data_IF_905412133361
#
_entry.id   IF_905412133361
#
_cell.length_a   1.000
_cell.length_b   1.000
_cell.length_c   1.000
_cell.angle_alpha   90.00
_cell.angle_beta   90.00
_cell.angle_gamma   90.00
#
_symmetry.space_group_name_H-M   'P 1'
#
loop_
_entity.id
_entity.type
_entity.pdbx_description
1 polymer ?
#
# COMPACT_ATOMS: atom_id res chain seq x y z
N UNK A 1 -43.95 18.26 21.89
CA UNK A 1 -43.89 17.69 20.97
C UNK A 1 -42.48 17.15 20.16
N UNK A 2 -42.26 16.86 20.68
CA UNK A 2 -40.29 16.09 19.55
C UNK A 2 -40.07 15.00 19.53
N UNK A 3 -40.99 14.03 19.74
CA UNK A 3 -41.08 12.20 19.69
C UNK A 3 -40.71 11.79 18.61
N UNK A 4 -41.63 12.75 17.21
CA UNK A 4 -41.77 11.89 15.66
C UNK A 4 -40.66 12.12 15.14
N UNK A 5 -39.62 12.92 15.24
CA UNK A 5 -38.30 13.54 14.10
C UNK A 5 -37.32 12.58 14.82
N UNK A 6 -37.16 11.93 16.06
CA UNK A 6 -36.01 10.84 16.16
C UNK A 6 -36.74 9.25 15.54
N UNK A 7 -37.77 9.11 15.51
CA UNK A 7 -38.37 7.72 14.86
C UNK A 7 -38.11 7.88 13.64
N UNK A 8 -38.40 8.84 12.70
CA UNK A 8 -38.09 9.09 11.51
C UNK A 8 -36.55 8.93 11.43
N UNK A 9 -35.88 9.81 11.59
CA UNK A 9 -34.56 9.08 11.28
C UNK A 9 -33.70 7.95 11.54
N UNK A 10 -34.46 7.38 13.04
CA UNK A 10 -33.82 6.05 13.17
C UNK A 10 -34.18 4.96 12.06
N UNK A 11 -35.29 5.07 11.04
CA UNK A 11 -36.08 4.32 10.59
C UNK A 11 -35.22 4.38 8.94
N UNK A 12 -35.16 5.71 9.19
CA UNK A 12 -33.96 6.36 7.52
C UNK A 12 -32.40 5.72 7.52
N UNK A 13 -32.13 5.46 9.19
CA UNK A 13 -31.03 4.89 9.16
C UNK A 13 -31.12 3.27 8.85
N UNK A 14 -31.75 2.77 9.37
CA UNK A 14 -32.00 1.61 9.32
C UNK A 14 -32.35 1.29 7.58
N UNK A 15 -32.98 1.84 6.86
CA UNK A 15 -33.48 1.67 5.55
C UNK A 15 -31.78 1.79 4.89
N UNK A 16 -31.05 2.73 5.43
CA UNK A 16 -29.76 2.86 4.64
C UNK A 16 -29.01 1.62 4.43
N UNK A 17 -28.88 1.57 5.93
CA UNK A 17 -27.70 0.01 6.30
C UNK A 17 -28.29 -1.26 5.54
N UNK A 18 -30.12 -1.21 5.53
CA UNK A 18 -30.09 -2.46 4.84
C UNK A 18 -29.57 -2.19 3.41
N UNK A 19 -30.05 -1.32 2.86
CA UNK A 19 -29.55 -0.95 1.66
C UNK A 19 -28.03 -1.65 1.24
N UNK A 20 -27.23 -1.06 1.99
CA UNK A 20 -26.00 -1.39 2.00
C UNK A 20 -25.46 -2.57 2.29
N UNK A 21 -26.20 -3.28 3.07
CA UNK A 21 -25.85 -4.53 3.05
C UNK A 21 -25.90 -5.12 2.10
N UNK A 22 -27.49 -5.00 0.91
CA UNK A 22 -27.76 -5.82 -0.16
C UNK A 22 -26.76 -5.71 -1.42
N UNK A 23 -26.12 -4.38 -0.95
CA UNK A 23 -24.96 -3.76 -2.21
C UNK A 23 -23.88 -4.75 -1.65
N UNK A 24 -23.48 -5.04 -0.93
CA UNK A 24 -22.40 -5.30 -0.79
C UNK A 24 -22.87 -7.00 -1.16
N UNK A 25 -24.10 -7.41 -0.32
CA UNK A 25 -24.06 -8.91 -0.70
C UNK A 25 -23.69 -9.33 -2.46
N UNK A 26 -24.61 -8.59 -3.04
CA UNK A 26 -24.61 -8.25 -4.60
C UNK A 26 -23.23 -8.02 -5.04
N UNK A 27 -22.59 -7.27 -4.46
CA UNK A 27 -20.78 -7.64 -5.03
C UNK A 27 -20.29 -8.15 -5.02
N UNK A 28 -20.37 -9.10 -3.27
CA UNK A 28 -19.29 -10.25 -3.44
C UNK A 28 -20.26 -11.25 -4.24
N UNK A 29 -21.10 -11.63 -4.55
CA UNK A 29 -21.40 -12.71 -5.22
C UNK A 29 -21.12 -12.37 -6.68
N UNK A 30 -21.16 -10.92 -6.96
CA UNK A 30 -20.24 -10.71 -8.58
C UNK A 30 -18.63 -10.65 -8.46
N UNK A 31 -18.20 -10.60 -7.54
CA UNK A 31 -16.77 -10.80 -7.20
C UNK A 31 -16.38 -12.22 -7.34
N UNK A 32 -17.32 -13.43 -6.32
CA UNK A 32 -17.14 -14.68 -6.64
C UNK A 32 -17.49 -15.34 -7.95
N UNK A 33 -18.24 -14.43 -8.71
CA UNK A 33 -18.48 -15.20 -9.75
C UNK A 33 -17.43 -15.04 -11.14
N UNK A 34 -17.16 -13.78 -11.23
CA UNK A 34 -15.78 -13.29 -11.43
C UNK A 34 -14.14 -14.06 -11.35
N UNK A 35 -14.35 -14.35 -10.00
CA UNK A 35 -13.21 -15.06 -9.31
C UNK A 35 -12.85 -17.02 -10.10
N UNK A 36 -14.38 -17.11 -9.79
CA UNK A 36 -14.90 -18.86 -10.34
C UNK A 36 -14.45 -18.53 -11.77
N UNK A 37 -14.97 -17.76 -12.54
CA UNK A 37 -14.45 -18.17 -14.50
C UNK A 37 -13.00 -17.65 -14.45
N UNK A 38 -12.84 -16.66 -13.86
CA UNK A 38 -10.98 -16.58 -14.08
C UNK A 38 -9.95 -18.07 -14.07
N UNK A 39 -10.70 -18.61 -12.41
CA UNK A 39 -10.05 -19.82 -12.07
C UNK A 39 -10.62 -21.02 -12.84
N UNK A 40 -11.61 -21.19 -13.46
CA UNK A 40 -11.70 -22.06 -14.87
C UNK A 40 -11.29 -22.03 -16.08
N UNK A 41 -11.03 -20.03 -16.31
CA UNK A 41 -10.13 -19.95 -18.07
C UNK A 41 -8.56 -20.24 -17.28
N UNK A 42 -7.92 -20.22 -16.14
CA UNK A 42 -6.80 -20.44 -15.70
C UNK A 42 -6.36 -22.01 -16.26
N UNK A 43 -7.61 -22.91 -15.60
CA UNK A 43 -7.54 -24.11 -15.89
C UNK A 43 -7.06 -24.68 -17.24
N UNK A 44 -7.90 -24.66 -17.89
CA UNK A 44 -8.50 -24.38 -19.75
C UNK A 44 -6.95 -24.07 -20.21
N UNK A 45 -6.28 -23.10 -19.89
CA UNK A 45 -4.73 -22.81 -20.20
C UNK A 45 -3.73 -23.31 -19.36
N UNK A 46 -4.35 -24.12 -18.57
CA UNK A 46 -3.40 -25.09 -17.99
C UNK A 46 -1.97 -23.95 -17.29
N UNK A 47 -2.67 -23.07 -17.26
CA UNK A 47 -2.15 -21.79 -15.89
C UNK A 47 -2.17 -22.22 -14.97
N UNK A 48 -1.45 -23.09 -14.10
CA UNK A 48 -1.78 -23.41 -12.78
C UNK A 48 -1.19 -22.36 -12.02
N UNK A 49 -2.25 -21.73 -11.42
CA UNK A 49 -2.57 -20.44 -10.36
C UNK A 49 -1.53 -20.86 -9.10
N UNK A 50 -0.25 -20.57 -8.88
CA UNK A 50 0.48 -20.88 -7.54
C UNK A 50 -0.48 -19.63 -7.15
N UNK A 51 -1.14 -20.36 -5.78
CA UNK A 51 -1.28 -19.54 -4.89
C UNK A 51 -0.39 -18.66 -4.39
N UNK A 52 0.08 -17.58 -4.62
CA UNK A 52 1.47 -16.70 -3.74
C UNK A 52 0.80 -16.82 -2.64
N UNK A 53 1.30 -17.44 -2.00
CA UNK A 53 1.94 -17.80 -0.05
C UNK A 53 2.72 -16.39 0.14
N UNK A 54 2.13 -15.60 0.15
CA UNK A 54 2.74 -13.98 0.95
C UNK A 54 4.03 -14.68 2.04
N UNK A 55 5.40 -15.19 1.98
CA UNK A 55 5.66 -15.06 2.56
C UNK A 55 6.75 -13.78 3.45
N UNK A 56 5.92 -13.91 4.78
CA UNK A 56 6.25 -12.62 5.26
C UNK A 56 7.79 -12.53 6.15
N UNK A 57 8.33 -11.95 5.21
CA UNK A 57 9.69 -11.80 5.98
C UNK A 57 9.62 -10.78 7.10
N UNK A 58 9.82 -10.84 8.31
CA UNK A 58 10.17 -9.85 9.38
C UNK A 58 11.29 -9.64 9.90
N UNK A 59 11.87 -8.56 9.43
CA UNK A 59 13.41 -8.18 9.92
C UNK A 59 12.98 -7.14 11.09
N UNK A 60 13.74 -7.40 12.14
CA UNK A 60 13.61 -6.05 13.10
C UNK A 60 14.20 -5.36 12.96
N UNK A 61 13.84 -3.67 12.86
CA UNK A 61 14.54 -2.42 13.04
C UNK A 61 14.76 -1.94 14.21
N UNK A 62 16.16 -2.02 14.24
CA UNK A 62 16.74 -1.16 15.44
C UNK A 62 16.67 0.51 15.38
N UNK A 63 16.70 0.96 14.53
CA UNK A 63 16.71 2.56 13.86
C UNK A 63 15.45 2.96 13.76
N UNK A 64 14.81 3.41 14.29
CA UNK A 64 13.81 4.45 14.21
C UNK A 64 14.16 6.15 14.44
N UNK A 65 13.31 7.31 13.97
CA UNK A 65 13.24 8.57 13.47
C UNK A 65 12.14 9.50 14.34
N UNK A 66 11.55 9.53 15.22
CA UNK A 66 10.19 10.08 15.23
C UNK A 66 10.45 11.59 14.68
N UNK A 67 8.87 12.12 14.07
CA UNK A 67 8.84 12.77 13.65
C UNK A 67 7.31 13.76 14.24
N UNK A 68 7.54 14.84 14.37
CA UNK A 68 6.34 15.63 14.87
C UNK A 68 5.19 16.16 13.66
N UNK A 69 4.89 15.23 12.52
CA UNK A 69 4.10 14.91 11.79
C UNK A 69 2.90 14.34 12.53
N UNK A 70 1.82 14.26 12.21
CA UNK A 70 0.90 13.50 12.28
C UNK A 70 0.17 12.63 11.03
N UNK A 71 0.13 11.48 10.97
CA UNK A 71 -0.08 10.67 9.69
C UNK A 71 -1.31 11.14 9.11
N UNK A 72 -2.77 11.11 9.96
CA UNK A 72 -3.86 11.61 10.16
C UNK A 72 -3.91 12.69 9.19
N UNK A 73 -3.42 13.50 9.51
CA UNK A 73 -3.57 14.81 8.81
C UNK A 73 -2.90 15.12 7.45
N UNK A 74 -2.09 13.94 6.71
CA UNK A 74 -2.10 13.62 5.70
C UNK A 74 -2.88 13.14 4.82
N UNK A 75 -2.89 13.98 3.59
CA UNK A 75 -3.90 13.78 2.28
C UNK A 75 -4.01 12.51 2.06
N UNK A 76 -2.79 11.87 1.84
CA UNK A 76 -2.55 10.64 1.37
C UNK A 76 -2.82 9.18 2.22
N UNK A 77 -3.22 9.43 3.66
CA UNK A 77 -3.96 8.86 4.64
C UNK A 77 -5.80 7.98 4.06
N UNK A 78 -6.07 8.65 3.25
CA UNK A 78 -7.58 8.33 2.98
C UNK A 78 -7.40 7.12 2.22
N UNK A 79 -6.82 6.47 1.55
CA UNK A 79 -6.92 5.38 0.81
C UNK A 79 -6.80 4.97 -0.57
N UNK A 80 -6.42 6.37 -1.42
CA UNK A 80 -6.34 6.30 -2.54
C UNK A 80 -5.43 6.79 -3.34
N UNK A 81 -3.93 6.43 -4.02
CA UNK A 81 -3.40 6.80 -4.83
C UNK A 81 -4.32 6.92 -6.23
N UNK A 82 -4.66 8.05 -6.31
CA UNK A 82 -4.70 8.56 -7.73
C UNK A 82 -3.39 9.11 -8.45
N UNK A 83 -2.73 7.99 -9.49
CA UNK A 83 -1.52 8.51 -10.01
C UNK A 83 -1.78 9.28 -11.06
N UNK A 84 -1.72 10.73 -10.28
CA UNK A 84 -2.43 11.77 -11.62
C UNK A 84 -0.51 12.20 -12.20
N UNK A 85 -0.64 12.06 -13.29
CA UNK A 85 0.03 12.40 -14.15
C UNK A 85 0.13 13.70 -14.47
N UNK A 86 0.81 14.12 -13.44
CA UNK A 86 1.45 15.60 -13.45
C UNK A 86 2.33 15.72 -14.39
N UNK A 87 2.13 16.77 -16.11
CA UNK A 87 2.90 16.95 -16.76
C UNK A 87 4.02 17.42 -16.11
N UNK A 88 5.21 16.76 -15.75
CA UNK A 88 6.76 17.49 -15.41
C UNK A 88 7.29 18.73 -16.26
N UNK A 89 5.82 19.51 -15.77
CA UNK A 89 6.71 21.04 -16.57
C UNK A 89 7.26 21.49 -15.01
N UNK A 90 8.75 21.79 -15.21
CA UNK A 90 9.74 22.01 -14.59
C UNK A 90 10.01 21.20 -13.04
N UNK A 91 10.84 20.47 -13.15
CA UNK A 91 11.15 19.95 -11.86
C UNK A 91 12.24 20.96 -11.60
N UNK A 92 11.46 21.93 -10.39
CA UNK A 92 12.19 22.73 -9.72
C UNK A 92 13.55 21.72 -9.04
N UNK A 93 14.59 21.96 -9.21
CA UNK A 93 15.32 20.97 -8.67
C UNK A 93 15.82 21.77 -7.48
N UNK A 94 15.62 21.45 -6.35
CA UNK A 94 15.17 21.32 -4.76
C UNK A 94 16.39 21.02 -4.31
N UNK A 95 17.50 22.05 -4.26
CA UNK A 95 19.13 21.51 -3.42
C UNK A 95 18.45 21.58 -2.20
N UNK A 96 19.40 20.10 -1.66
CA UNK A 96 19.08 19.79 0.22
C UNK A 96 19.62 21.26 0.73
N UNK A 97 19.79 22.20 0.34
CA UNK A 97 19.89 23.69 1.63
C UNK A 97 18.77 24.61 1.52
N UNK A 98 17.78 24.34 0.33
CA UNK A 98 16.95 25.05 0.26
C UNK A 98 15.37 23.93 0.94
N UNK A 99 15.76 22.55 0.61
CA UNK A 99 15.03 21.70 1.68
C UNK A 99 14.96 22.14 3.24
N UNK A 100 16.30 22.15 3.62
CA UNK A 100 16.84 22.64 4.98
C UNK A 100 15.83 23.82 5.67
N UNK A 101 16.36 25.11 4.73
CA UNK A 101 15.57 26.31 4.50
C UNK A 101 14.19 26.38 5.41
N UNK A 102 13.22 25.28 4.21
CA UNK A 102 11.83 24.88 4.19
C UNK A 102 11.67 24.63 5.77
N UNK A 103 12.37 23.92 6.79
CA UNK A 103 12.12 23.38 7.59
C UNK A 103 12.44 21.80 7.45
N UNK A 104 13.06 21.28 6.26
CA UNK A 104 13.03 19.90 6.46
C UNK A 104 13.87 19.17 7.31
N UNK A 105 14.20 17.99 7.78
CA UNK A 105 15.13 17.64 8.52
C UNK A 105 16.14 16.33 7.70
N UNK A 106 17.27 16.27 7.49
CA UNK A 106 18.58 15.36 7.60
C UNK A 106 18.18 14.63 7.83
N UNK A 107 17.86 12.72 7.40
CA UNK A 107 18.05 11.67 8.29
C UNK A 107 19.50 11.09 7.54
N UNK A 108 20.38 10.49 9.01
CA UNK A 108 21.33 10.19 8.29
C UNK A 108 20.97 8.67 8.26
N UNK A 109 20.99 7.84 7.22
CA UNK A 109 20.78 6.57 6.49
C UNK A 109 21.93 6.38 6.06
N UNK A 110 22.41 4.76 6.22
CA UNK A 110 23.28 4.10 5.57
C UNK A 110 23.34 3.21 4.00
N UNK A 111 22.01 3.57 3.93
CA UNK A 111 21.21 2.31 2.83
C UNK A 111 21.18 0.86 2.99
N UNK A 112 21.64 0.60 4.04
CA UNK A 112 21.89 -0.86 4.26
C UNK A 112 20.75 -1.51 5.25
N UNK A 113 20.90 -1.01 6.52
CA UNK A 113 19.79 -1.07 7.89
C UNK A 113 18.81 -0.34 7.51
N UNK A 114 17.31 -1.26 7.85
CA UNK A 114 15.99 -0.74 7.93
C UNK A 114 16.13 0.60 8.77
N UNK A 115 15.31 1.62 8.23
CA UNK A 115 14.96 2.69 9.07
C UNK A 115 13.70 3.08 9.12
N UNK A 116 12.96 3.35 10.26
CA UNK A 116 11.95 3.43 10.63
C UNK A 116 11.58 5.05 10.79
N UNK A 117 10.66 5.82 10.00
CA UNK A 117 10.15 7.13 10.35
C UNK A 117 8.76 7.28 11.48
N UNK A 118 8.59 7.57 12.31
CA UNK A 118 7.87 7.67 13.45
C UNK A 118 6.83 9.17 13.13
N UNK A 119 6.02 8.93 12.77
CA UNK A 119 4.65 10.30 12.85
C UNK A 119 4.55 10.14 15.10
N UNK A 120 4.03 10.93 15.44
CA UNK A 120 4.29 11.72 16.55
C UNK A 120 3.40 10.78 17.37
N UNK A 121 2.27 10.10 17.08
CA UNK A 121 1.76 8.88 17.88
C UNK A 121 2.43 7.72 17.82
N UNK A 122 3.99 7.75 17.33
CA UNK A 122 5.05 6.49 17.25
C UNK A 122 4.52 5.56 16.11
N UNK A 123 3.41 6.32 15.33
CA UNK A 123 3.30 5.28 14.01
C UNK A 123 4.03 5.29 12.73
N UNK A 124 4.34 3.91 12.32
CA UNK A 124 5.07 4.12 11.00
C UNK A 124 4.62 4.77 9.90
N UNK A 125 5.43 6.53 9.62
CA UNK A 125 4.69 7.21 8.83
C UNK A 125 5.41 6.35 7.24
N UNK A 126 6.97 6.02 7.24
CA UNK A 126 7.39 5.82 6.24
C UNK A 126 8.36 5.08 6.86
N UNK A 127 9.25 4.01 5.66
CA UNK A 127 10.23 2.49 6.29
C UNK A 127 11.25 3.04 4.89
N UNK A 128 12.45 3.41 5.45
CA UNK A 128 13.80 3.24 4.75
C UNK A 128 14.07 1.58 4.78
N UNK A 129 13.79 1.09 3.56
CA UNK A 129 13.78 -0.56 3.72
C UNK A 129 14.92 -1.09 3.92
N UNK A 130 16.37 -0.61 3.67
CA UNK A 130 17.17 -1.20 4.06
C UNK A 130 17.89 -1.62 2.73
N UNK A 131 18.96 -2.67 2.73
CA UNK A 131 19.41 -3.57 1.62
C UNK A 131 19.37 -5.14 2.70
N UNK A 132 18.99 -6.10 1.93
CA UNK A 132 18.33 -7.18 2.60
C UNK A 132 19.99 -7.91 3.05
N UNK A 133 19.94 -8.42 3.44
CA UNK A 133 20.72 -9.27 4.45
C UNK A 133 21.35 -10.69 3.89
N UNK A 134 22.27 -11.41 3.94
CA UNK A 134 22.22 -12.90 3.70
C UNK A 134 22.42 -13.46 2.18
N UNK A 135 21.38 -14.62 2.32
CA UNK A 135 21.73 -15.17 0.91
C UNK A 135 20.74 -14.90 -0.12
N UNK A 136 19.50 -14.03 0.16
CA UNK A 136 18.32 -13.65 -0.29
C UNK A 136 18.81 -12.75 -1.34
N UNK A 137 19.93 -11.58 -1.14
CA UNK A 137 20.91 -10.98 -2.52
C UNK A 137 20.67 -11.99 -3.86
N UNK A 138 21.82 -13.29 -3.42
CA UNK A 138 22.23 -14.06 -4.05
C UNK A 138 21.07 -14.90 -4.98
N UNK A 139 19.99 -15.22 -4.27
CA UNK A 139 18.58 -15.95 -4.79
C UNK A 139 17.93 -14.97 -5.51
N UNK A 140 17.61 -13.63 -5.45
CA UNK A 140 17.06 -12.68 -6.29
C UNK A 140 18.33 -12.41 -7.34
N UNK A 141 19.29 -12.39 -7.54
CA UNK A 141 19.90 -11.78 -9.02
C UNK A 141 20.28 -13.33 -9.19
N UNK A 142 20.24 -14.47 -8.99
CA UNK A 142 19.90 -15.71 -9.64
C UNK A 142 18.53 -15.84 -10.09
N UNK A 143 17.73 -15.95 -9.53
CA UNK A 143 16.09 -15.53 -9.80
C UNK A 143 15.89 -14.79 -11.22
N UNK A 144 16.36 -13.15 -11.42
CA UNK A 144 16.45 -12.36 -12.31
C UNK A 144 17.25 -12.67 -13.46
N UNK A 145 18.31 -13.03 -13.32
CA UNK A 145 19.34 -13.62 -14.15
C UNK A 145 18.41 -15.16 -14.98
N UNK A 146 18.29 -15.86 -14.35
CA UNK A 146 17.08 -16.81 -14.79
C UNK A 146 15.73 -16.27 -15.51
N UNK A 147 15.19 -15.79 -15.36
CA UNK A 147 14.14 -14.74 -15.96
C UNK A 147 14.78 -14.13 -17.37
N UNK A 148 15.76 -12.92 -17.14
CA UNK A 148 16.34 -12.65 -18.09
C UNK A 148 16.93 -13.18 -19.16
N UNK A 149 17.51 -14.67 -18.98
CA UNK A 149 17.96 -15.91 -19.68
C UNK A 149 16.79 -16.31 -20.34
N UNK A 150 15.62 -16.56 -19.63
CA UNK A 150 14.44 -17.38 -20.45
C UNK A 150 13.81 -16.29 -21.17
N UNK A 151 13.68 -14.85 -21.31
CA UNK A 151 13.41 -14.00 -21.86
C UNK A 151 13.84 -13.74 -23.46
N UNK A 152 15.36 -14.17 -23.61
CA UNK A 152 16.32 -13.86 -24.50
C UNK A 152 15.78 -15.29 -25.67
N UNK A 153 15.07 -16.29 -25.06
CA UNK A 153 14.99 -17.66 -25.85
C UNK A 153 13.67 -17.22 -26.94
N UNK A 154 12.89 -16.37 -27.02
CA UNK A 154 11.86 -15.80 -27.60
C UNK A 154 12.40 -15.12 -28.28
#
# INVERSE_FOLDING_TARGET
MNYDLEAGLQEVVSQIEEFEKRKNKRNRARSERRSKKRALEAEEQGIQTKRWKHRKFMVETQAFTSTDAQAEDLKAAEGGWVGSQKKTGSRSENNVQQLLERGFKLAKWDGKTPHAILDKSERVAAVLAGMPSGSFQQEVVEVAALAFLAGKQE
#
